data_IF_007277397443
#
_entry.id   IF_007277397443
#
_cell.length_a   1.000
_cell.length_b   1.000
_cell.length_c   1.000
_cell.angle_alpha   90.00
_cell.angle_beta   90.00
_cell.angle_gamma   90.00
#
_symmetry.space_group_name_H-M   'P 1'
#
loop_
_entity.id
_entity.type
_entity.pdbx_description
1 polymer ?
#
# COMPACT_ATOMS: atom_id res chain seq x y z
N UNK A 1 4.86 3.57 -30.69
CA UNK A 1 5.09 2.85 -29.80
C UNK A 1 5.55 3.67 -28.56
N UNK A 2 5.04 4.85 -27.63
CA UNK A 2 5.94 5.59 -27.12
C UNK A 2 5.34 5.37 -25.89
N UNK A 3 3.52 5.00 -25.47
CA UNK A 3 3.05 4.80 -24.43
C UNK A 3 3.35 4.20 -23.71
N UNK A 4 4.01 2.90 -23.57
CA UNK A 4 4.47 2.09 -23.05
C UNK A 4 6.06 2.44 -21.94
N UNK A 5 6.85 3.36 -22.67
CA UNK A 5 7.62 3.60 -21.72
C UNK A 5 7.63 4.40 -20.86
N UNK A 6 6.73 5.61 -21.23
CA UNK A 6 6.25 6.32 -20.09
C UNK A 6 6.02 6.06 -18.50
N UNK A 7 4.80 4.76 -19.42
CA UNK A 7 3.89 4.14 -17.72
C UNK A 7 5.53 2.95 -16.88
N UNK A 8 6.15 3.06 -17.96
CA UNK A 8 7.26 2.17 -17.13
C UNK A 8 8.57 2.92 -16.16
N UNK A 9 8.10 4.25 -16.74
CA UNK A 9 9.51 5.28 -15.96
C UNK A 9 8.80 5.57 -14.61
N UNK A 10 6.81 6.26 -15.00
CA UNK A 10 6.72 6.65 -14.06
C UNK A 10 6.13 5.76 -12.65
N UNK A 11 6.84 3.88 -13.24
CA UNK A 11 6.19 3.14 -12.63
C UNK A 11 7.60 2.99 -11.68
N UNK A 12 8.68 3.17 -12.19
CA UNK A 12 9.85 2.88 -11.47
C UNK A 12 9.96 3.94 -10.35
N UNK A 13 9.54 5.18 -10.83
CA UNK A 13 9.39 6.14 -10.01
C UNK A 13 8.89 6.10 -9.10
N UNK A 14 7.54 5.50 -9.22
CA UNK A 14 6.47 5.60 -7.64
C UNK A 14 6.83 4.28 -6.97
N UNK A 15 7.50 3.56 -7.69
CA UNK A 15 7.75 2.07 -6.53
C UNK A 15 9.16 2.69 -5.51
N UNK A 16 9.89 3.24 -6.49
CA UNK A 16 11.47 3.74 -5.71
C UNK A 16 10.93 4.98 -4.48
N UNK A 17 9.92 5.92 -4.62
CA UNK A 17 9.33 7.26 -3.52
C UNK A 17 8.55 6.05 -2.34
N UNK A 18 7.52 4.84 -2.90
CA UNK A 18 6.75 4.30 -1.73
C UNK A 18 8.35 3.32 -0.98
N UNK A 19 9.42 2.80 -1.65
CA UNK A 19 9.98 2.31 -1.17
C UNK A 19 10.97 2.71 -0.61
N UNK A 20 11.64 4.29 -0.51
CA UNK A 20 12.23 4.86 0.43
C UNK A 20 11.27 5.05 1.40
N UNK A 21 9.76 6.11 1.51
CA UNK A 21 9.02 6.15 2.62
C UNK A 21 9.13 5.09 3.49
N UNK A 22 8.90 3.54 2.85
CA UNK A 22 8.37 2.79 3.73
C UNK A 22 9.36 2.39 4.31
N UNK A 23 10.74 2.23 3.64
CA UNK A 23 11.99 1.77 4.41
C UNK A 23 12.32 2.85 5.71
N UNK A 24 11.80 4.07 5.70
CA UNK A 24 12.11 4.59 6.61
C UNK A 24 11.14 3.92 8.15
N UNK A 25 10.10 3.55 7.84
CA UNK A 25 8.92 3.53 8.64
C UNK A 25 9.04 1.60 9.11
N UNK A 26 9.54 0.87 8.52
CA UNK A 26 10.08 -0.87 8.44
C UNK A 26 10.40 -1.33 7.39
N UNK A 27 10.93 -2.43 7.64
CA UNK A 27 12.01 -3.61 7.20
C UNK A 27 10.83 -4.16 5.94
N UNK A 28 11.67 -4.28 4.16
CA UNK A 28 10.76 -4.75 3.57
C UNK A 28 11.61 -6.53 3.30
N UNK A 29 10.57 -7.25 3.23
CA UNK A 29 10.72 -8.36 2.82
C UNK A 29 9.80 -9.27 2.31
N UNK A 30 10.12 -9.71 1.00
CA UNK A 30 8.86 -10.12 0.06
C UNK A 30 8.39 -11.94 1.06
N UNK A 31 9.76 -12.53 1.75
CA UNK A 31 9.62 -13.31 2.16
C UNK A 31 8.15 -13.52 3.78
N UNK A 32 8.21 -12.43 3.91
CA UNK A 32 7.07 -12.07 5.02
C UNK A 32 8.19 -11.63 6.39
N UNK A 33 8.92 -12.05 6.51
CA UNK A 33 9.73 -11.65 7.25
C UNK A 33 10.22 -10.01 8.32
N UNK A 34 9.61 -9.13 6.84
CA UNK A 34 9.42 -7.70 7.48
C UNK A 34 8.56 -7.20 7.57
N UNK A 35 8.42 -6.05 7.65
CA UNK A 35 7.06 -5.21 8.01
C UNK A 35 6.33 -4.41 6.47
N UNK A 36 6.72 -4.43 5.65
CA UNK A 36 6.07 -4.69 4.17
C UNK A 36 6.81 -5.14 3.17
N UNK A 37 6.37 -5.40 1.82
CA UNK A 37 6.55 -5.65 0.83
C UNK A 37 5.85 -4.90 -0.36
N UNK A 38 6.71 -4.56 -1.68
CA UNK A 38 6.18 -3.76 -2.85
C UNK A 38 6.16 -4.93 -3.79
N UNK A 39 4.82 -4.96 -4.75
CA UNK A 39 4.61 -5.73 -5.82
C UNK A 39 5.86 -5.97 -6.77
N UNK A 40 6.73 -6.17 -7.27
CA UNK A 40 7.41 -5.62 -8.74
C UNK A 40 6.90 -6.09 -9.80
N UNK A 41 5.43 -5.98 -10.36
CA UNK A 41 4.38 -6.08 -11.16
C UNK A 41 3.54 -4.73 -11.19
N UNK A 42 2.97 -4.05 -12.54
CA UNK A 42 2.21 -3.15 -12.31
C UNK A 42 1.00 -3.64 -13.34
N UNK A 43 -0.19 -3.52 -13.08
CA UNK A 43 -0.85 -3.74 -13.77
C UNK A 43 -1.52 -2.18 -14.24
N UNK A 44 -1.82 -1.60 -15.29
CA UNK A 44 -3.06 -0.51 -15.61
C UNK A 44 -2.94 0.41 -14.70
N UNK A 45 -2.11 1.22 -14.24
CA UNK A 45 -1.51 2.18 -13.35
C UNK A 45 -1.81 1.75 -12.46
N UNK A 46 -1.46 0.50 -11.41
CA UNK A 46 -2.19 0.17 -9.77
C UNK A 46 -0.22 -0.49 -9.80
N UNK A 47 0.23 0.35 -8.63
CA UNK A 47 1.37 -0.42 -7.72
C UNK A 47 0.68 -1.38 -6.30
N UNK A 48 0.82 -2.29 -6.07
CA UNK A 48 0.70 -2.93 -4.97
C UNK A 48 1.74 -2.95 -3.79
N UNK A 49 1.26 -3.17 -2.74
CA UNK A 49 2.12 -2.85 -1.19
C UNK A 49 1.17 -3.87 0.01
N UNK A 50 1.80 -4.84 0.25
CA UNK A 50 1.69 -5.62 1.11
C UNK A 50 2.08 -5.11 2.57
N UNK A 51 1.65 -4.83 3.38
CA UNK A 51 1.61 -4.60 4.86
C UNK A 51 1.85 -5.92 5.98
N UNK A 52 2.46 -6.15 6.49
CA UNK A 52 3.00 -7.44 7.11
C UNK A 52 2.94 -7.26 8.07
N UNK A 53 2.73 -6.01 8.85
CA UNK A 53 3.27 -5.28 10.31
C UNK A 53 2.46 -4.10 10.59
N UNK A 54 1.46 -4.02 11.49
CA UNK A 54 0.67 -3.65 12.33
C UNK A 54 1.31 -1.90 12.34
N UNK A 55 2.50 -2.24 12.57
CA UNK A 55 3.32 -0.72 13.08
C UNK A 55 2.81 0.34 11.46
N UNK A 56 2.68 -0.03 10.17
CA UNK A 56 2.83 0.44 8.96
C UNK A 56 1.25 0.59 8.35
N UNK A 57 0.03 0.17 9.45
CA UNK A 57 -1.36 0.54 9.54
C UNK A 57 -1.58 1.99 10.24
N UNK A 58 -1.14 2.73 9.73
CA UNK A 58 -1.28 3.86 10.34
C UNK A 58 -2.28 5.12 9.29
N UNK A 59 -2.98 5.83 10.13
CA UNK A 59 -3.47 7.11 9.03
C UNK A 59 -2.50 8.24 8.81
N UNK A 60 -1.63 8.37 9.31
CA UNK A 60 -0.31 9.31 8.80
C UNK A 60 0.27 8.31 7.66
N UNK A 61 0.84 7.17 7.74
CA UNK A 61 1.21 6.06 6.55
C UNK A 61 0.18 6.57 5.24
N UNK A 62 -0.99 5.98 4.94
CA UNK A 62 -1.93 6.45 4.07
C UNK A 62 -1.88 7.36 3.37
N UNK A 63 -2.11 8.63 4.62
CA UNK A 63 -2.42 10.05 4.51
C UNK A 63 -1.24 10.81 3.45
N UNK A 64 0.02 9.91 3.72
CA UNK A 64 1.27 10.26 3.22
C UNK A 64 1.10 9.81 1.48
N UNK A 65 0.78 8.30 1.42
CA UNK A 65 0.84 7.73 0.37
C UNK A 65 -0.07 8.43 -0.76
N UNK A 66 -1.56 9.10 -0.37
CA UNK A 66 -2.68 9.59 -0.78
C UNK A 66 -2.05 11.34 -1.31
N UNK A 67 -1.38 12.02 -0.28
CA UNK A 67 -1.38 13.47 -0.04
C UNK A 67 0.35 13.64 -1.13
N UNK A 68 0.97 12.96 -0.80
CA UNK A 68 2.55 13.47 -1.59
C UNK A 68 2.64 12.55 -2.96
N UNK A 69 2.50 11.36 -2.56
CA UNK A 69 2.89 10.01 -3.81
C UNK A 69 1.99 10.59 -4.75
N UNK A 70 0.83 10.19 -4.19
CA UNK A 70 -0.01 10.70 -5.65
C UNK A 70 -0.34 11.90 -6.72
N UNK A 71 0.28 12.87 -5.89
CA UNK A 71 -0.14 14.19 -6.23
C UNK A 71 0.59 14.20 -7.86
N UNK A 72 1.89 13.16 -7.72
CA UNK A 72 2.96 13.35 -8.88
C UNK A 72 2.56 11.88 -10.04
N UNK A 73 1.71 11.70 -9.59
CA UNK A 73 1.43 10.49 -10.35
C UNK A 73 -0.19 10.50 -10.04
N UNK A 74 -0.97 10.88 -10.57
CA UNK A 74 -2.71 11.27 -10.59
C UNK A 74 -3.36 10.28 -11.03
N UNK A 75 -2.79 9.46 -12.69
CA UNK A 75 -3.19 8.29 -12.90
C UNK A 75 -3.11 7.28 -11.81
N UNK A 76 -2.39 7.05 -10.95
CA UNK A 76 -1.54 5.99 -10.62
C UNK A 76 -2.51 5.38 -9.38
N UNK A 77 -2.88 4.05 -9.11
CA UNK A 77 -3.47 3.75 -8.14
C UNK A 77 -2.69 2.88 -6.56
N UNK A 78 -2.72 2.87 -6.04
CA UNK A 78 -1.93 2.24 -4.73
C UNK A 78 -2.98 1.34 -4.01
N UNK A 79 -2.64 -0.13 -4.15
CA UNK A 79 -3.07 -0.97 -3.51
C UNK A 79 -2.36 -1.37 -2.39
N UNK A 80 -3.03 -1.10 -0.90
CA UNK A 80 -2.05 -1.12 0.16
C UNK A 80 -3.38 -2.40 0.41
N UNK A 81 -2.61 -3.84 0.69
CA UNK A 81 -2.96 -5.05 1.40
C UNK A 81 -2.87 -5.23 2.65
N UNK A 82 -3.37 -5.15 3.45
CA UNK A 82 -2.62 -5.63 4.74
C UNK A 82 -3.08 -7.21 5.24
N UNK A 83 -2.03 -7.59 4.95
CA UNK A 83 -1.17 -9.50 5.33
C UNK A 83 -0.99 -9.80 6.35
N UNK A 84 -1.71 -9.60 7.19
CA UNK A 84 -0.83 -9.74 9.00
C UNK A 84 -1.01 -10.89 9.09
N UNK A 85 -0.21 -12.13 8.95
CA UNK A 85 0.11 -13.49 8.91
C UNK A 85 -0.27 -13.96 10.20
N UNK A 86 -1.69 -14.33 10.67
CA UNK A 86 -2.23 -15.13 11.54
C UNK A 86 -2.13 -16.26 10.72
N UNK A 87 -1.15 -17.15 10.83
CA UNK A 87 -0.82 -18.54 9.63
C UNK A 87 -2.36 -19.63 10.12
N UNK A 88 -3.23 -19.18 11.14
CA UNK A 88 -4.36 -19.85 10.56
C UNK A 88 -5.85 -19.20 9.48
N UNK A 89 -5.24 -17.86 9.03
CA UNK A 89 -6.06 -17.15 8.34
C UNK A 89 -5.39 -17.03 6.75
N UNK A 90 -6.02 -17.76 5.74
CA UNK A 90 -5.41 -17.37 4.29
C UNK A 90 -5.69 -15.98 3.87
N UNK A 91 -6.72 -15.39 3.77
CA UNK A 91 -7.02 -14.05 3.83
C UNK A 91 -6.76 -12.47 4.52
N UNK A 92 -6.48 -11.73 3.45
CA UNK A 92 -5.40 -10.36 4.27
C UNK A 92 -6.98 -9.93 5.52
N UNK A 93 -6.80 -9.43 5.66
CA UNK A 93 -7.19 -8.77 6.94
C UNK A 93 -8.44 -7.27 6.64
N UNK A 94 -7.51 -6.49 5.40
CA UNK A 94 -8.17 -5.59 5.44
C UNK A 94 -7.32 -4.95 3.69
N UNK A 95 -7.99 -4.05 3.15
CA UNK A 95 -7.07 -3.68 1.47
C UNK A 95 -7.71 -2.16 1.53
N UNK A 96 -6.78 -1.23 1.01
CA UNK A 96 -6.81 -0.01 1.14
C UNK A 96 -7.10 0.10 -0.58
N UNK A 97 -7.67 1.27 -1.22
CA UNK A 97 -7.13 0.99 -2.48
C UNK A 97 -7.23 3.22 -2.63
N UNK A 98 -5.99 3.31 -2.70
CA UNK A 98 -5.27 5.04 -2.62
C UNK A 98 -5.39 5.08 -3.99
N UNK A 99 -6.40 6.41 -4.74
CA UNK A 99 -6.09 7.10 -5.49
C UNK A 99 -5.89 8.80 -4.99
N UNK A 100 -5.20 9.26 -5.87
CA UNK A 100 -5.03 10.87 -6.00
C UNK A 100 -6.85 11.99 -5.36
N UNK A 101 -7.73 11.14 -5.91
CA UNK A 101 -8.83 11.72 -4.63
C UNK A 101 -9.82 11.26 -3.99
N UNK A 102 -9.06 9.91 -3.84
CA UNK A 102 -10.36 9.20 -3.09
C UNK A 102 -9.25 8.22 -2.12
N UNK A 103 -9.84 7.81 -1.09
CA UNK A 103 -9.54 6.33 -0.08
C UNK A 103 -10.26 5.80 -0.14
N UNK A 104 -10.22 4.15 -0.24
CA UNK A 104 -11.80 3.38 -0.39
C UNK A 104 -11.15 2.39 0.56
N UNK A 105 -11.49 2.61 1.24
CA UNK A 105 -11.12 1.37 2.57
C UNK A 105 -12.18 0.34 2.39
N UNK A 106 -11.45 -1.08 2.56
CA UNK A 106 -11.94 -2.11 2.34
C UNK A 106 -11.68 -3.30 3.64
N UNK A 107 -12.36 -3.58 4.35
CA UNK A 107 -12.32 -4.03 5.83
C UNK A 107 -12.98 -5.22 5.94
N UNK A 108 -12.31 -5.94 6.78
CA UNK A 108 -12.96 -7.68 7.10
C UNK A 108 -13.23 -7.04 8.90
N UNK A 109 -14.20 -6.41 9.46
CA UNK A 109 -14.22 -5.78 10.78
C UNK A 109 -13.79 -7.22 11.34
N UNK A 110 -14.35 -8.12 11.08
CA UNK A 110 -14.25 -9.32 12.26
C UNK A 110 -12.91 -9.67 12.70
N UNK A 111 -11.85 -9.00 11.61
CA UNK A 111 -10.50 -9.52 11.41
C UNK A 111 -9.85 -8.29 12.19
N UNK A 112 -10.37 -7.29 12.22
CA UNK A 112 -9.27 -6.21 12.64
C UNK A 112 -9.06 -6.47 14.35
N UNK A 113 -7.92 -6.01 14.61
CA UNK A 113 -7.42 -5.99 15.94
C UNK A 113 -8.35 -5.14 16.75
N UNK A 114 -8.52 -4.67 17.87
CA UNK A 114 -9.17 -3.47 18.76
C UNK A 114 -8.40 -2.36 17.70
N UNK A 115 -7.16 -2.11 17.72
CA UNK A 115 -6.76 -0.78 18.44
C UNK A 115 -6.99 0.05 16.42
N UNK A 116 -7.28 -1.17 15.94
CA UNK A 116 -7.92 -0.11 14.09
C UNK A 116 -9.30 -0.35 13.50
N UNK A 117 -10.10 -1.17 14.79
CA UNK A 117 -11.59 -0.70 14.55
C UNK A 117 -12.14 0.98 14.42
N UNK A 118 -11.89 1.61 15.09
CA UNK A 118 -11.64 2.81 15.22
C UNK A 118 -10.87 3.69 14.39
N UNK A 119 -9.84 3.02 13.53
CA UNK A 119 -9.10 3.73 12.54
C UNK A 119 -9.49 4.54 11.68
N UNK A 120 -10.02 5.97 12.03
CA UNK A 120 -10.80 7.10 10.68
C UNK A 120 -9.31 7.29 9.68
N UNK A 121 -9.58 7.17 8.16
CA UNK A 121 -9.02 7.86 6.91
C UNK A 121 -9.92 8.78 6.90
N UNK A 122 -9.09 10.05 6.70
CA UNK A 122 -10.20 11.37 5.91
C UNK A 122 -10.37 11.06 4.33
#
# INVERSE_FOLDING_TARGET
>A
MAMSRAISDEWIELKEILEKFLRSHGAESAFGEGDFWIVDEFYEFQQKIYFTSWKLVKPNIIEYIQREILKLFTNWIVIVVVDLSDPIHREPVAWFRISFTEITKFINSERLPPELKDLMFP
#
